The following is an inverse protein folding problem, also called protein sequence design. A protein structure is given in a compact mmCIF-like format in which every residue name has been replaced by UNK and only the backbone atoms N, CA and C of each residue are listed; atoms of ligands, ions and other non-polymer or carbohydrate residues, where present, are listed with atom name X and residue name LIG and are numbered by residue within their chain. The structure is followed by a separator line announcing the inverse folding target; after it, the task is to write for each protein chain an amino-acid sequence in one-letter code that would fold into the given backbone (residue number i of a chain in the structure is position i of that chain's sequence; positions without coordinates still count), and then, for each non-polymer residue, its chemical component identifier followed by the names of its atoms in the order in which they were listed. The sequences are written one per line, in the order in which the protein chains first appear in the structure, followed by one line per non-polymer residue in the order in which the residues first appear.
data_IF_355761279575
#
_entry.id   IF_355761279575
#
_cell.length_a   1.000
_cell.length_b   1.000
_cell.length_c   1.000
_cell.angle_alpha   90.00
_cell.angle_beta   90.00
_cell.angle_gamma   90.00
#
_symmetry.space_group_name_H-M   'P 1'
#
loop_
_entity.id
_entity.type
_entity.pdbx_description
1 polymer ?
#
# COMPACT_ATOMS: atom_id res chain seq x y z
N UNK A 1 25.48 -5.39 8.73
CA UNK A 1 25.26 -4.07 7.19
C UNK A 1 26.55 -4.07 6.75
N UNK A 2 27.52 -4.24 6.85
CA UNK A 2 28.64 -3.35 6.25
C UNK A 2 29.29 -5.01 5.63
N UNK A 3 29.34 -5.95 5.70
CA UNK A 3 29.80 -7.23 5.28
C UNK A 3 28.09 -7.89 4.02
N UNK A 4 27.48 -7.22 3.81
CA UNK A 4 26.56 -7.60 3.35
C UNK A 4 26.36 -6.88 1.59
N UNK A 5 27.16 -5.50 2.33
CA UNK A 5 27.56 -4.63 0.90
C UNK A 5 28.80 -5.65 -0.13
N UNK A 6 29.49 -6.23 0.88
CA UNK A 6 30.31 -6.42 0.29
C UNK A 6 30.75 -8.03 -0.75
N UNK A 7 29.30 -9.05 -0.93
CA UNK A 7 29.10 -10.18 -1.35
C UNK A 7 28.77 -9.47 -2.67
N UNK A 8 28.72 -8.44 -3.05
CA UNK A 8 28.42 -8.15 -4.74
C UNK A 8 26.73 -8.32 -4.75
N UNK A 9 25.51 -8.21 -3.44
CA UNK A 9 24.42 -8.10 -3.51
C UNK A 9 23.70 -6.83 -3.49
N UNK A 10 22.90 -6.61 -4.12
CA UNK A 10 22.41 -4.79 -4.63
C UNK A 10 21.02 -5.27 -3.25
N UNK A 11 21.57 -3.81 -2.39
CA UNK A 11 20.81 -4.17 -1.24
C UNK A 11 19.98 -2.67 -1.16
N UNK A 12 18.48 -2.69 -1.09
CA UNK A 12 18.23 -1.63 -0.80
C UNK A 12 17.19 -1.52 0.51
N UNK A 13 16.68 -0.26 1.00
CA UNK A 13 16.22 0.00 2.03
C UNK A 13 14.53 0.40 1.44
N UNK A 14 13.71 -0.24 2.38
CA UNK A 14 12.57 0.47 2.21
C UNK A 14 11.84 1.14 3.11
N UNK A 15 11.30 2.42 3.06
CA UNK A 15 10.81 3.34 4.27
C UNK A 15 9.55 2.24 4.30
N UNK A 16 9.54 2.77 5.89
CA UNK A 16 8.38 2.52 6.34
C UNK A 16 7.91 3.63 6.93
N UNK A 17 6.51 3.79 7.16
CA UNK A 17 5.47 2.85 7.76
C UNK A 17 3.81 3.92 7.30
N UNK A 18 3.13 3.66 6.60
CA UNK A 18 1.93 4.07 6.56
C UNK A 18 1.09 3.52 7.14
N UNK A 19 0.11 3.48 7.64
CA UNK A 19 -1.40 2.77 8.13
C UNK A 19 -2.55 3.70 7.74
N UNK A 20 -2.91 2.71 6.63
CA UNK A 20 -4.63 3.28 6.48
C UNK A 20 -5.45 2.88 7.56
N UNK A 21 -6.72 3.58 7.62
CA UNK A 21 -7.87 3.59 8.88
C UNK A 21 -8.37 2.20 9.03
N UNK A 22 -8.80 1.86 10.20
CA UNK A 22 -9.02 0.30 10.77
C UNK A 22 -10.28 0.86 11.49
N UNK A 23 -11.40 -0.04 11.59
CA UNK A 23 -12.97 0.12 12.21
C UNK A 23 -12.96 -1.07 13.24
N UNK A 24 -11.99 -0.69 13.96
CA UNK A 24 -12.27 -2.29 15.16
C UNK A 24 -11.57 -3.79 14.40
N UNK A 25 -11.82 -4.53 13.83
CA UNK A 25 -11.89 -5.71 13.62
C UNK A 25 -11.40 -5.46 11.76
N UNK A 26 -11.90 -4.42 11.29
CA UNK A 26 -12.56 -4.48 9.99
C UNK A 26 -11.64 -3.39 9.23
N UNK A 27 -11.02 -3.36 8.25
CA UNK A 27 -10.30 -2.80 7.35
C UNK A 27 -10.91 -1.67 6.25
N UNK A 28 -10.23 -0.43 5.49
CA UNK A 28 -11.40 0.37 5.00
C UNK A 28 -11.44 -0.30 3.80
N UNK A 29 -11.11 -1.76 2.82
CA UNK A 29 -11.88 -2.41 2.22
C UNK A 29 -12.84 -2.36 2.81
N UNK A 30 -13.04 -3.54 3.81
CA UNK A 30 -13.96 -4.21 4.88
C UNK A 30 -15.36 -3.17 4.74
N UNK A 31 -15.11 -2.33 5.23
CA UNK A 31 -16.26 -1.00 5.58
C UNK A 31 -16.71 -0.57 4.32
N UNK A 32 -15.80 -0.57 2.80
CA UNK A 32 -16.49 0.10 1.52
C UNK A 32 -17.64 -1.37 1.14
N UNK A 33 -16.67 -2.61 1.41
CA UNK A 33 -17.95 -3.58 0.69
C UNK A 33 -18.90 -3.52 1.23
N UNK A 34 -18.77 -3.91 2.89
CA UNK A 34 -20.25 -3.74 3.40
C UNK A 34 -21.27 -2.37 3.06
N UNK A 35 -20.65 -1.04 2.68
CA UNK A 35 -21.57 -0.11 2.21
C UNK A 35 -21.79 -0.27 0.78
N UNK A 36 -21.29 -1.22 0.00
CA UNK A 36 -21.12 -0.70 -1.61
C UNK A 36 -22.52 -1.94 -1.40
N UNK A 37 -22.75 -3.30 -0.70
CA UNK A 37 -23.45 -4.20 -0.63
C UNK A 37 -24.85 -3.93 -0.12
N UNK A 38 -24.61 -2.62 0.79
CA UNK A 38 -26.27 -2.34 1.05
C UNK A 38 -26.66 -1.34 0.15
N UNK A 39 -26.04 -0.80 -0.43
CA UNK A 39 -26.47 0.08 -1.41
C UNK A 39 -26.97 -0.29 -2.84
N UNK A 40 -26.08 -1.56 -3.53
CA UNK A 40 -26.55 -2.40 -4.71
C UNK A 40 -26.46 -3.68 -4.60
N UNK A 41 -27.84 -4.40 -4.28
CA UNK A 41 -28.61 -5.95 -4.80
C UNK A 41 -27.94 -6.60 -5.59
N UNK A 42 -27.34 -5.86 -6.46
CA UNK A 42 -26.80 -6.65 -7.96
C UNK A 42 -25.08 -6.49 -7.94
N UNK A 43 -24.69 -6.13 -5.94
CA UNK A 43 -23.32 -5.74 -6.33
C UNK A 43 -22.32 -6.35 -6.96
N UNK A 44 -22.34 -8.03 -7.48
CA UNK A 44 -21.97 -8.88 -8.02
C UNK A 44 -21.70 -8.71 -9.11
N UNK A 45 -22.27 -8.16 -10.15
CA UNK A 45 -22.14 -7.30 -11.17
C UNK A 45 -21.67 -6.00 -11.20
N UNK A 46 -21.08 -5.41 -10.44
CA UNK A 46 -20.81 -4.32 -10.08
C UNK A 46 -19.34 -4.38 -9.80
N UNK A 47 -18.60 -5.60 -9.91
CA UNK A 47 -17.43 -6.14 -9.01
C UNK A 47 -16.02 -4.94 -9.35
N UNK A 48 -16.15 -4.50 -10.81
CA UNK A 48 -15.44 -3.21 -11.76
C UNK A 48 -15.48 -1.82 -10.75
N UNK A 49 -16.68 -1.19 -10.82
CA UNK A 49 -17.48 -0.29 -9.80
C UNK A 49 -16.84 -0.67 -8.31
N UNK A 50 -17.04 -1.47 -7.49
CA UNK A 50 -16.74 -2.01 -6.33
C UNK A 50 -15.14 -1.48 -6.15
N UNK A 51 -14.43 -2.00 -6.83
CA UNK A 51 -12.53 -2.08 -7.16
C UNK A 51 -12.55 -0.53 -7.06
N UNK A 52 -13.22 0.06 -8.06
CA UNK A 52 -12.89 1.91 -8.24
C UNK A 52 -13.15 2.22 -6.70
N UNK A 53 -14.06 2.03 -6.15
CA UNK A 53 -14.69 3.12 -4.84
C UNK A 53 -13.92 2.99 -3.90
N UNK A 54 -13.39 1.11 -3.61
CA UNK A 54 -12.34 1.17 -2.24
C UNK A 54 -10.82 1.24 -3.03
N UNK A 55 -10.64 0.95 -4.06
CA UNK A 55 -9.06 1.89 -4.10
C UNK A 55 -8.79 3.21 -4.48
N UNK A 56 -10.40 4.11 -4.92
CA UNK A 56 -10.00 5.65 -4.51
C UNK A 56 -10.56 6.45 -3.07
N UNK A 57 -11.02 5.36 -1.93
CA UNK A 57 -11.25 5.70 -0.62
C UNK A 57 -9.29 5.23 0.17
N UNK A 58 -8.79 4.75 -0.56
CA UNK A 58 -7.82 4.00 -0.28
C UNK A 58 -6.46 5.29 -0.14
N UNK A 59 -6.83 6.21 -2.21
CA UNK A 59 -5.73 6.91 -2.43
C UNK A 59 -6.28 8.28 -1.12
N UNK A 60 -7.94 8.59 -1.23
CA UNK A 60 -8.37 9.64 -0.46
C UNK A 60 -8.23 9.71 0.97
N UNK A 61 -7.55 8.37 1.82
CA UNK A 61 -7.07 8.12 3.21
C UNK A 61 -5.55 8.72 3.01
N UNK A 62 -4.90 8.52 1.84
CA UNK A 62 -3.54 8.78 2.09
C UNK A 62 -3.74 10.60 1.60
N UNK A 63 -4.41 11.19 0.49
CA UNK A 63 -4.20 12.18 0.19
C UNK A 63 -4.67 13.38 1.14
N UNK A 64 -5.24 13.46 1.81
CA UNK A 64 -6.26 13.89 2.90
C UNK A 64 -5.47 13.55 4.23
N UNK A 65 -4.14 12.77 4.31
CA UNK A 65 -3.35 12.65 5.54
C UNK A 65 -4.26 11.74 6.70
N UNK A 66 -5.46 11.08 6.62
CA UNK A 66 -5.66 10.70 7.43
C UNK A 66 -4.91 8.94 7.60
N UNK A 67 -4.69 8.49 6.78
CA UNK A 67 -3.18 7.51 6.39
C UNK A 67 -2.29 8.34 7.30
N UNK A 68 -1.56 7.50 8.11
CA UNK A 68 -0.76 8.11 9.11
C UNK A 68 0.85 7.60 8.53
N UNK A 69 1.91 8.56 8.60
CA UNK A 69 2.77 8.10 7.49
C UNK A 69 3.84 8.45 9.03
N UNK A 70 4.78 7.57 9.31
CA UNK A 70 5.99 7.86 9.94
C UNK A 70 6.62 8.54 9.49
N UNK A 71 6.94 10.01 9.66
CA UNK A 71 7.63 10.96 8.92
C UNK A 71 9.08 10.63 9.66
N UNK A 72 8.94 10.99 10.88
CA UNK A 72 10.63 10.66 11.49
C UNK A 72 11.38 9.52 11.43
N UNK A 73 10.94 8.42 11.51
CA UNK A 73 11.48 7.34 11.47
C UNK A 73 11.90 7.19 9.75
N UNK A 74 10.75 7.92 8.69
CA UNK A 74 11.37 7.64 7.51
C UNK A 74 12.60 8.77 7.03
N UNK A 75 12.27 9.91 7.50
CA UNK A 75 13.37 10.84 7.69
C UNK A 75 15.09 9.66 8.15
N UNK A 76 15.18 9.60 9.60
CA UNK A 76 15.70 8.51 10.02
C UNK A 76 16.51 7.03 8.82
N UNK A 77 15.59 6.78 8.28
CA UNK A 77 16.27 6.17 7.63
C UNK A 77 16.92 6.50 6.36
N UNK A 78 16.28 7.85 5.73
CA UNK A 78 16.85 8.26 4.72
C UNK A 78 18.21 8.50 5.01
N UNK A 79 18.55 9.51 5.79
CA UNK A 79 19.76 10.10 6.28
C UNK A 79 20.75 8.79 6.43
N UNK A 80 20.24 7.48 7.26
CA UNK A 80 21.22 6.40 7.11
C UNK A 80 21.91 6.10 5.88
N UNK A 81 20.70 5.44 5.14
CA UNK A 81 20.91 5.02 3.85
C UNK A 81 21.53 6.05 2.85
N UNK A 82 21.83 7.45 2.93
CA UNK A 82 22.15 8.33 2.19
C UNK A 82 23.62 8.17 2.69
N UNK A 83 24.01 8.20 3.53
CA UNK A 83 25.47 8.33 4.93
C UNK A 83 26.44 6.93 3.77
N UNK A 84 25.28 6.09 3.71
CA UNK A 84 26.15 4.58 3.01
C UNK A 84 25.76 4.68 1.85
N UNK A 85 25.49 5.48 0.99
CA UNK A 85 24.80 5.00 -0.53
C UNK A 85 24.22 3.99 -0.82
N UNK A 86 22.95 3.49 0.23
CA UNK A 86 22.15 2.86 -0.21
C UNK A 86 20.81 3.04 -0.76
N UNK A 87 20.27 2.74 -1.91
CA UNK A 87 18.88 3.15 -2.53
C UNK A 87 17.92 3.03 -1.46
N UNK A 88 16.71 4.06 -1.43
CA UNK A 88 15.87 3.81 -0.62
C UNK A 88 14.95 3.96 -1.62
N UNK A 89 13.58 2.72 -1.28
CA UNK A 89 12.45 2.73 -1.76
C UNK A 89 11.58 3.30 -1.26
N UNK A 90 10.70 4.17 -1.54
CA UNK A 90 9.23 4.84 -0.99
C UNK A 90 7.63 3.57 -0.86
N UNK A 91 7.57 3.06 0.04
CA UNK A 91 6.60 2.10 -0.26
C UNK A 91 5.51 2.47 -0.73
N UNK A 92 4.82 3.65 -0.68
CA UNK A 92 3.77 4.24 -1.13
C UNK A 92 4.37 4.10 -2.78
N UNK A 93 5.14 4.50 -3.42
CA UNK A 93 5.35 4.09 -4.67
C UNK A 93 4.48 3.17 -5.36
N UNK A 94 4.76 1.99 -4.40
CA UNK A 94 4.58 1.16 -5.33
C UNK A 94 2.81 0.55 -4.68
N UNK A 95 2.30 0.92 -3.71
CA UNK A 95 0.62 0.66 -2.85
C UNK A 95 -0.01 1.41 -3.80
N UNK A 96 0.72 2.98 -4.40
CA UNK A 96 -0.26 3.87 -4.42
C UNK A 96 0.08 4.23 -6.19
N UNK A 97 -0.37 4.75 -7.17
CA UNK A 97 -0.30 5.45 -8.42
C UNK A 97 -1.02 6.76 -8.11
N UNK A 98 0.02 7.26 -7.84
CA UNK A 98 -0.11 9.32 -7.61
C UNK A 98 -0.14 9.63 -8.81
N UNK A 99 -0.05 9.36 -10.20
CA UNK A 99 -0.16 9.87 -11.61
C UNK A 99 -2.22 9.44 -12.16
N UNK A 100 -2.52 8.50 -11.39
CA UNK A 100 -3.65 8.30 -11.73
C UNK A 100 -4.68 8.55 -10.25
N UNK A 101 -4.43 8.71 -9.44
CA UNK A 101 -5.03 9.21 -8.03
C UNK A 101 -5.70 7.94 -7.55
N UNK A 102 -4.35 7.20 -7.33
CA UNK A 102 -5.35 5.46 -6.81
C UNK A 102 -4.34 4.81 -6.49
N UNK A 103 -4.64 4.12 -4.66
CA UNK A 103 -3.70 3.43 -4.02
C UNK A 103 -4.87 2.41 -4.14
N UNK A 104 -4.04 0.86 -3.95
CA UNK A 104 -4.58 -0.30 -4.05
C UNK A 104 -4.95 -0.77 -2.87
N UNK A 105 -6.37 -0.83 -2.41
CA UNK A 105 -6.54 -1.86 -1.34
C UNK A 105 -7.23 -2.72 -1.54
N UNK A 106 -7.90 -3.24 -2.98
CA UNK A 106 -7.92 -4.55 -3.42
C UNK A 106 -7.35 -4.53 -5.25
N UNK A 107 -7.19 -5.70 -4.69
CA UNK A 107 -7.40 -6.52 -6.72
C UNK A 107 -8.37 -6.57 -7.53
N UNK A 108 -8.56 -6.74 -8.55
CA UNK A 108 -9.63 -6.56 -9.82
C UNK A 108 -10.76 -7.89 -9.20
N UNK A 109 -9.90 -8.93 -8.43
CA UNK A 109 -10.33 -9.88 -8.27
C UNK A 109 -11.57 -9.48 -6.78
N UNK A 110 -11.49 -8.52 -6.33
CA UNK A 110 -11.52 -7.51 -5.02
C UNK A 110 -10.73 -8.92 -3.42
N UNK A 111 -10.09 -9.34 -4.12
CA UNK A 111 -9.05 -9.71 -2.77
C UNK A 111 -8.90 -8.32 -1.91
N UNK A 112 -8.18 -8.64 -1.33
CA UNK A 112 -7.98 -7.68 0.07
C UNK A 112 -6.56 -7.59 0.04
N UNK A 113 -5.47 -6.89 -0.21
CA UNK A 113 -4.31 -6.62 -0.32
C UNK A 113 -3.94 -6.14 1.16
N UNK A 114 -4.50 -5.62 2.05
CA UNK A 114 -4.04 -5.21 3.53
C UNK A 114 -4.83 -6.36 4.23
N UNK A 115 -4.28 -6.89 5.53
CA UNK A 115 -5.21 -7.65 6.19
C UNK A 115 -5.12 -6.53 7.55
N UNK A 116 -4.98 -5.75 7.77
CA UNK A 116 -5.12 -4.81 8.95
C UNK A 116 -5.12 -3.10 8.34
N UNK A 117 -3.95 -2.26 9.16
CA UNK A 117 -3.33 -0.75 8.54
C UNK A 117 -2.49 -0.99 7.61
N UNK A 118 -1.32 -1.82 7.56
CA UNK A 118 -0.51 -1.34 6.61
C UNK A 118 0.02 -3.22 6.06
N UNK A 119 0.05 -3.99 7.09
CA UNK A 119 0.48 -5.32 6.76
C UNK A 119 0.00 -6.10 5.37
N UNK A 120 0.43 -6.50 4.51
CA UNK A 120 -0.18 -7.46 3.37
C UNK A 120 -0.96 -8.54 3.45
N UNK A 121 -1.59 -8.96 3.14
CA UNK A 121 -2.41 -10.46 2.77
C UNK A 121 -1.04 -10.85 1.41
N UNK A 122 -1.30 -12.58 1.59
CA UNK A 122 -0.90 -13.17 0.35
C UNK A 122 -0.84 -12.66 -1.04
N UNK A 123 -2.42 -12.15 -1.08
CA UNK A 123 -2.25 -11.59 -2.65
C UNK A 123 -1.70 -10.12 -2.78
N UNK A 124 -1.61 -9.52 -1.26
CA UNK A 124 -0.88 -8.15 -1.47
C UNK A 124 0.13 -8.08 -1.87
N UNK A 125 0.72 -9.30 -1.22
CA UNK A 125 1.76 -9.34 -1.52
C UNK A 125 2.50 -9.84 -2.87
N UNK A 126 1.85 -10.57 -3.25
CA UNK A 126 1.85 -11.20 -4.78
C UNK A 126 1.65 -9.58 -5.66
N UNK A 127 0.38 -9.05 -5.61
CA UNK A 127 -0.14 -7.73 -6.12
C UNK A 127 1.47 -6.93 -6.29
N UNK A 128 1.93 -6.43 -4.76
CA UNK A 128 2.80 -5.55 -4.84
C UNK A 128 4.41 -5.82 -5.18
N UNK A 129 4.60 -6.76 -4.94
CA UNK A 129 6.14 -7.77 -5.77
C UNK A 129 6.00 -7.45 -6.72
N UNK A 130 4.80 -7.77 -7.98
CA UNK A 130 4.74 -7.30 -9.32
C UNK A 130 5.04 -6.08 -9.66
N UNK A 131 4.33 -5.14 -8.60
CA UNK A 131 4.69 -3.38 -9.08
C UNK A 131 5.79 -3.40 -9.03
N UNK A 132 6.31 -3.50 -7.90
CA UNK A 132 7.37 -3.61 -7.32
C UNK A 132 9.03 -3.62 -8.38
N UNK A 133 8.73 -4.55 -9.15
CA UNK A 133 9.64 -4.81 -10.26
C UNK A 133 9.52 -4.13 -11.59
N UNK A 134 8.21 -3.61 -11.85
CA UNK A 134 7.82 -2.39 -12.99
C UNK A 134 8.49 -1.16 -12.67
N UNK A 135 9.09 -0.70 -11.08
CA UNK A 135 9.80 0.61 -10.60
C UNK A 135 11.51 0.05 -10.89
N UNK A 136 12.00 -0.89 -11.03
CA UNK A 136 13.43 -1.04 -10.90
C UNK A 136 14.03 -0.66 -12.95
#
# INVERSE_FOLDING_TARGET
MDNIANDRKSVAVVQNIFAFPVFGNFTLADKDVFAFMRAYPDFRDRMPQLETEINDSYFKAYSEGIARIAQDSNQRIRSIAKERNIPVLDRMDYVCDRANELCYGVNSNIEKLFYDYGHHTLAGARFFGKRLDQLR
#
